data_IF_339098561192
#
_entry.id   IF_339098561192
#
_cell.length_a   1.000
_cell.length_b   1.000
_cell.length_c   1.000
_cell.angle_alpha   90.00
_cell.angle_beta   90.00
_cell.angle_gamma   90.00
#
_symmetry.space_group_name_H-M   'P 1'
#
loop_
_entity.id
_entity.type
_entity.pdbx_description
1 polymer ?
#
# COMPACT_ATOMS: atom_id res chain seq x y z
N UNK A 1 -11.97 23.95 -4.53
CA UNK A 1 -11.16 23.38 -2.90
C UNK A 1 -11.77 22.09 -2.54
N UNK A 2 -12.98 20.90 -2.62
CA UNK A 2 -12.91 19.64 -2.74
C UNK A 2 -12.82 19.12 -3.76
N UNK A 3 -12.55 19.77 -5.01
CA UNK A 3 -12.39 18.73 -6.21
C UNK A 3 -11.38 18.77 -6.65
N UNK A 4 -10.27 20.17 -6.54
CA UNK A 4 -8.95 20.08 -6.57
C UNK A 4 -8.07 19.20 -5.30
N UNK A 5 -8.47 19.15 -4.31
CA UNK A 5 -8.35 17.93 -3.19
C UNK A 5 -8.38 17.17 -3.90
N UNK A 6 -9.60 16.58 -4.49
CA UNK A 6 -9.55 14.95 -4.87
C UNK A 6 -8.66 14.49 -5.86
N UNK A 7 -8.31 15.75 -7.23
CA UNK A 7 -7.51 15.38 -7.60
C UNK A 7 -6.36 15.29 -7.41
N UNK A 8 -5.77 15.64 -6.71
CA UNK A 8 -4.47 15.90 -6.13
C UNK A 8 -4.25 14.35 -5.42
N UNK A 9 -5.53 13.93 -4.31
CA UNK A 9 -5.42 12.55 -4.16
C UNK A 9 -5.18 11.42 -5.02
N UNK A 10 -5.82 11.78 -6.51
CA UNK A 10 -5.82 10.79 -7.83
C UNK A 10 -4.20 10.56 -7.84
N UNK A 11 -3.71 11.72 -8.05
CA UNK A 11 -2.72 11.84 -8.31
C UNK A 11 -1.63 10.88 -7.81
N UNK A 12 -1.34 10.99 -6.02
CA UNK A 12 -0.81 10.80 -5.47
C UNK A 12 -1.32 9.03 -5.34
N UNK A 13 -2.45 8.99 -5.43
CA UNK A 13 -2.72 7.37 -5.70
C UNK A 13 -1.97 6.89 -6.96
N UNK A 14 -2.00 7.42 -8.24
CA UNK A 14 -1.34 6.91 -9.20
C UNK A 14 0.43 6.45 -9.06
N UNK A 15 0.62 7.85 -8.66
CA UNK A 15 2.35 7.55 -8.25
C UNK A 15 2.77 6.29 -7.22
N UNK A 16 2.03 6.40 -6.31
CA UNK A 16 2.12 5.90 -5.06
C UNK A 16 1.47 4.31 -5.86
N UNK A 17 0.91 3.96 -6.18
CA UNK A 17 0.43 2.54 -6.70
C UNK A 17 2.03 2.63 -8.08
N UNK A 18 2.54 3.34 -8.98
CA UNK A 18 2.97 2.94 -9.89
C UNK A 18 4.15 2.80 -8.87
N UNK A 19 4.42 3.36 -7.97
CA UNK A 19 5.96 2.93 -7.19
C UNK A 19 6.33 1.30 -6.39
N UNK A 20 5.28 1.46 -6.04
CA UNK A 20 4.68 0.30 -5.03
C UNK A 20 4.79 -1.02 -6.20
N UNK A 21 4.56 -0.94 -7.53
CA UNK A 21 4.21 -2.24 -8.96
C UNK A 21 5.67 -2.11 -8.89
N UNK A 22 6.91 -0.97 -8.97
CA UNK A 22 7.88 -1.21 -9.53
C UNK A 22 8.41 -2.16 -8.50
N UNK A 23 8.67 -1.41 -7.32
CA UNK A 23 9.25 -2.39 -6.10
C UNK A 23 8.99 -3.57 -6.23
N UNK A 24 7.76 -4.04 -6.40
CA UNK A 24 6.64 -5.28 -6.19
C UNK A 24 7.99 -5.93 -7.60
N UNK A 25 7.47 -5.76 -8.32
CA UNK A 25 8.03 -7.19 -9.62
C UNK A 25 9.78 -6.73 -9.99
N UNK A 26 9.96 -5.87 -8.99
CA UNK A 26 11.78 -6.18 -9.03
C UNK A 26 11.52 -6.92 -7.93
N UNK A 27 11.79 -7.05 -6.58
CA UNK A 27 11.63 -7.93 -5.53
C UNK A 27 11.04 -9.31 -6.10
N UNK A 28 10.00 -9.15 -7.09
CA UNK A 28 9.56 -10.74 -7.14
C UNK A 28 10.78 -11.40 -8.29
N UNK A 29 11.90 -10.70 -9.18
CA UNK A 29 12.48 -11.38 -9.51
C UNK A 29 13.82 -11.20 -9.02
N UNK A 30 14.22 -11.17 -8.39
CA UNK A 30 15.14 -10.46 -6.64
C UNK A 30 15.24 -11.40 -5.65
N UNK A 31 14.12 -10.99 -5.69
CA UNK A 31 13.76 -11.42 -3.93
C UNK A 31 13.22 -12.86 -3.32
N UNK A 32 14.12 -13.55 -3.15
CA UNK A 32 13.84 -15.09 -2.27
C UNK A 32 13.50 -14.66 -1.07
N UNK A 33 12.20 -14.76 -0.62
CA UNK A 33 12.63 -14.33 0.78
C UNK A 33 12.56 -15.43 1.44
N UNK A 34 13.78 -14.87 2.32
CA UNK A 34 14.56 -15.62 3.70
C UNK A 34 13.59 -15.84 4.66
N UNK A 35 12.44 -15.31 4.61
CA UNK A 35 11.50 -15.47 5.49
C UNK A 35 10.17 -14.90 5.08
N UNK A 36 8.84 -16.02 5.02
CA UNK A 36 7.47 -15.43 4.91
C UNK A 36 6.99 -14.58 6.16
N UNK A 37 6.51 -13.39 5.47
CA UNK A 37 5.79 -12.75 6.06
C UNK A 37 3.95 -13.22 6.83
N UNK A 38 3.58 -13.00 7.18
CA UNK A 38 1.99 -12.82 7.57
C UNK A 38 1.30 -12.02 6.72
N UNK A 39 2.00 -11.07 5.86
CA UNK A 39 1.24 -10.49 4.78
C UNK A 39 1.84 -10.85 3.32
N UNK A 40 2.26 -12.34 3.33
CA UNK A 40 2.45 -12.87 2.40
C UNK A 40 0.98 -14.22 1.90
N UNK A 41 0.53 -13.41 0.39
CA UNK A 41 -0.44 -14.16 -0.08
C UNK A 41 -0.42 -15.51 -0.75
N UNK A 42 -1.10 -16.43 -1.04
CA UNK A 42 -1.11 -17.59 -1.15
C UNK A 42 -0.47 -18.10 -2.87
N UNK A 43 -1.59 -16.90 -3.35
CA UNK A 43 -1.58 -16.27 -4.58
C UNK A 43 -1.42 -14.61 -4.97
N UNK A 44 -0.72 -14.66 -6.28
CA UNK A 44 -0.87 -13.16 -6.28
C UNK A 44 -2.26 -12.86 -6.86
N UNK A 45 -2.49 -11.29 -6.44
CA UNK A 45 -4.05 -11.13 -6.91
C UNK A 45 -4.14 -10.61 -8.21
N UNK A 46 -4.95 -11.36 -8.84
CA UNK A 46 -5.54 -10.31 -9.91
C UNK A 46 -5.80 -9.31 -10.06
N UNK A 47 -6.14 -8.34 -9.38
CA UNK A 47 -5.72 -7.06 -9.13
C UNK A 47 -5.23 -6.21 -9.14
N UNK A 48 -4.75 -5.27 -10.01
CA UNK A 48 -3.61 -4.33 -9.93
C UNK A 48 -3.48 -3.26 -8.23
N UNK A 49 -2.25 -3.02 -8.15
CA UNK A 49 -2.27 -2.24 -6.94
C UNK A 49 -2.99 -0.92 -7.13
N UNK A 50 -3.07 -0.42 -8.02
CA UNK A 50 -4.00 0.78 -8.82
C UNK A 50 -5.44 0.95 -8.47
N UNK A 51 -5.97 -0.16 -9.40
CA UNK A 51 -7.32 -0.43 -8.65
C UNK A 51 -7.70 -0.91 -7.55
N UNK A 52 -6.58 -1.96 -6.69
CA UNK A 52 -7.27 -2.19 -5.66
C UNK A 52 -6.87 -0.68 -4.63
N UNK A 53 -5.78 0.08 -4.24
CA UNK A 53 -6.02 1.39 -3.55
C UNK A 53 -7.07 2.43 -3.74
N UNK A 54 -7.49 2.56 -5.30
CA UNK A 54 -8.97 2.98 -5.29
C UNK A 54 -9.94 2.58 -5.06
N UNK A 55 -10.25 0.99 -5.23
CA UNK A 55 -11.30 0.82 -3.97
C UNK A 55 -11.09 0.71 -2.74
N UNK A 56 -10.00 1.01 -2.08
CA UNK A 56 -9.75 1.26 -0.86
C UNK A 56 -10.42 2.63 -0.26
N UNK A 57 -9.48 3.36 -1.47
CA UNK A 57 -10.40 5.05 -1.63
C UNK A 57 -11.60 5.24 -1.62
N UNK A 58 -12.28 4.83 -2.54
CA UNK A 58 -13.85 4.86 -2.37
C UNK A 58 -14.64 4.15 -1.21
N UNK A 59 -14.40 2.96 -0.76
CA UNK A 59 -15.05 2.26 -0.18
C UNK A 59 -14.27 2.39 1.67
N UNK A 60 -13.29 2.64 2.20
CA UNK A 60 -12.61 2.76 3.31
C UNK A 60 -13.71 3.94 4.25
N UNK A 61 -14.66 5.11 3.56
CA UNK A 61 -14.41 6.12 4.11
C UNK A 61 -13.60 6.40 5.15
N UNK A 62 -12.74 6.98 5.03
CA UNK A 62 -11.71 7.50 5.73
C UNK A 62 -10.52 8.65 4.88
N UNK A 63 -9.99 9.40 5.83
CA UNK A 63 -9.50 11.04 5.64
C UNK A 63 -8.84 10.30 4.57
N UNK A 64 -8.44 11.22 3.57
CA UNK A 64 -7.00 11.24 2.33
C UNK A 64 -5.69 11.53 3.04
N UNK A 65 -5.64 11.58 4.32
CA UNK A 65 -4.63 11.75 5.29
C UNK A 65 -4.09 10.36 4.91
N UNK A 66 -4.80 9.82 5.33
CA UNK A 66 -4.72 8.11 5.43
C UNK A 66 -3.79 7.47 4.79
N UNK A 67 -4.11 8.08 3.27
CA UNK A 67 -3.01 7.13 2.31
C UNK A 67 -1.76 7.71 2.64
N UNK A 68 -1.33 8.85 2.39
CA UNK A 68 -0.50 9.79 2.68
C UNK A 68 0.73 8.50 4.16
N UNK A 69 -0.08 8.61 5.60
CA UNK A 69 0.92 8.26 6.70
C UNK A 69 0.97 6.47 6.08
N UNK A 70 -0.77 5.90 5.56
CA UNK A 70 -0.37 4.48 5.14
C UNK A 70 1.17 4.12 4.13
N UNK A 71 1.73 4.76 3.76
CA UNK A 71 2.83 5.27 2.76
C UNK A 71 4.00 4.93 3.73
N UNK A 72 3.81 5.92 4.32
CA UNK A 72 5.33 6.39 5.43
C UNK A 72 5.00 4.90 6.34
N UNK A 73 3.89 4.00 6.80
CA UNK A 73 4.33 2.81 7.50
C UNK A 73 4.62 2.15 6.56
N UNK A 74 4.43 1.81 5.45
CA UNK A 74 5.18 0.67 4.49
C UNK A 74 6.86 1.17 4.01
N UNK A 75 6.98 2.34 4.20
CA UNK A 75 8.56 2.91 3.70
C UNK A 75 9.61 2.21 5.03
N UNK A 76 8.78 2.10 6.73
CA UNK A 76 9.39 2.21 7.55
C UNK A 76 9.34 1.23 8.00
N UNK A 77 8.27 0.06 7.26
CA UNK A 77 8.26 -1.77 7.62
C UNK A 77 9.39 -2.11 6.99
N UNK A 78 9.64 -1.51 5.23
CA UNK A 78 10.67 -1.91 5.15
C UNK A 78 11.99 -1.67 5.48
N UNK A 79 12.89 -0.54 5.52
CA UNK A 79 13.60 0.03 6.23
C UNK A 79 13.75 -0.90 7.66
N UNK A 80 12.53 -1.37 8.43
CA UNK A 80 13.41 -2.07 9.83
C UNK A 80 12.97 -3.63 9.11
N UNK A 81 12.53 -3.93 8.43
CA UNK A 81 12.42 -5.24 7.87
C UNK A 81 13.03 -5.57 6.71
N UNK A 82 14.24 -5.56 6.57
CA UNK A 82 14.61 -6.06 5.29
C UNK A 82 14.66 -7.10 4.38
N UNK A 83 14.27 -8.53 5.36
CA UNK A 83 14.56 -9.94 5.26
C UNK A 83 13.16 -9.81 4.67
N UNK A 84 12.19 -9.14 4.72
CA UNK A 84 10.78 -9.28 4.35
C UNK A 84 10.42 -8.17 3.03
N UNK A 85 10.77 -8.71 1.82
CA UNK A 85 11.03 -7.29 1.15
C UNK A 85 8.83 -7.50 0.64
N UNK A 86 8.88 -6.18 0.09
CA UNK A 86 7.82 -6.08 -0.74
C UNK A 86 7.72 -7.05 -2.37
N UNK A 87 6.49 -7.83 -2.57
CA UNK A 87 6.50 -8.41 -3.55
C UNK A 87 5.35 -8.42 -4.24
N UNK A 88 4.95 -8.71 -4.58
CA UNK A 88 2.91 -9.36 -5.94
C UNK A 88 2.40 -10.01 -5.25
N UNK A 89 3.17 -11.00 -3.91
CA UNK A 89 2.24 -11.52 -2.76
C UNK A 89 1.95 -10.45 -1.80
N UNK A 90 2.90 -9.60 -1.39
CA UNK A 90 2.66 -9.37 -0.31
C UNK A 90 2.09 -7.69 -0.13
N UNK A 91 2.20 -7.13 -1.33
CA UNK A 91 1.67 -5.58 -1.41
C UNK A 91 0.56 -5.47 -1.25
N UNK A 92 -0.68 -6.05 -2.04
CA UNK A 92 -1.93 -5.51 -0.88
C UNK A 92 -1.96 -5.94 0.20
N UNK A 93 -2.01 -7.08 0.73
CA UNK A 93 -2.42 -7.25 2.18
C UNK A 93 -1.50 -6.43 2.88
N UNK A 94 -0.35 -6.07 3.06
CA UNK A 94 0.34 -4.70 3.66
C UNK A 94 -0.15 -3.42 3.51
N UNK A 95 -0.81 -3.04 2.02
CA UNK A 95 -1.35 -1.95 1.60
C UNK A 95 -2.39 -1.26 2.46
N UNK A 96 -4.01 -2.43 2.62
CA UNK A 96 -4.66 -2.84 3.35
C UNK A 96 -4.51 -2.73 4.92
N UNK A 97 -3.41 -3.88 5.42
CA UNK A 97 -2.95 -3.07 6.87
C UNK A 97 -2.53 -1.65 6.87
N UNK A 98 -1.82 -0.78 6.17
CA UNK A 98 -1.14 -0.11 6.82
C UNK A 98 -2.19 1.17 6.49
N UNK A 99 -3.20 1.29 5.27
CA UNK A 99 -4.31 1.95 5.68
C UNK A 99 -5.44 2.20 6.81
N UNK A 100 -5.78 0.72 7.11
CA UNK A 100 -6.31 0.78 8.69
C UNK A 100 -5.96 1.04 9.62
N UNK A 101 -4.93 0.90 10.10
CA UNK A 101 -4.03 1.33 11.03
C UNK A 101 -3.75 2.80 10.57
N UNK A 102 -3.69 3.59 9.98
CA UNK A 102 -3.54 4.93 9.80
C UNK A 102 -4.97 5.61 10.02
N UNK A 103 -6.16 5.25 9.10
CA UNK A 103 -7.38 5.44 9.75
C UNK A 103 -7.75 5.45 11.19
N UNK A 104 -7.57 4.09 11.48
CA UNK A 104 -7.31 4.13 12.74
C UNK A 104 -6.96 5.28 14.27
N UNK A 105 -5.87 5.37 13.76
CA UNK A 105 -5.36 6.52 14.57
C UNK A 105 -5.24 8.25 13.87
N UNK A 106 -5.48 8.18 12.70
CA UNK A 106 -5.89 9.57 12.36
C UNK A 106 -7.17 10.33 12.49
N UNK A 107 -8.47 8.96 11.96
CA UNK A 107 -9.65 9.18 11.88
C UNK A 107 -10.60 9.37 13.35
N UNK A 108 -9.62 8.18 14.31
CA UNK A 108 -10.43 8.00 15.39
C UNK A 108 -10.12 8.70 17.25
N UNK A 109 -9.15 9.25 16.48
CA UNK A 109 -8.32 9.93 17.68
C UNK A 109 -8.53 11.66 17.79
#
# INVERSE_FOLDING_TARGET
MELESYDVMNNVIKYLSSFLQRIAESNDVFGVPLKTSIFHGLTRPSISILCYIERIYKYANCSPSCFVVAYIYIDRFVQKQPLLPISSFTVHRLLIASVLVSAKFMDDM
#
